data_IF_773282193238
#
_entry.id   IF_773282193238
#
_cell.length_a   1.000
_cell.length_b   1.000
_cell.length_c   1.000
_cell.angle_alpha   90.00
_cell.angle_beta   90.00
_cell.angle_gamma   90.00
#
_symmetry.space_group_name_H-M   'P 1'
#
loop_
_entity.id
_entity.type
_entity.pdbx_description
1 polymer ?
#
# COMPACT_ATOMS: atom_id res chain seq x y z
N UNK A 1 -26.59 -75.76 48.68
CA UNK A 1 -25.80 -76.06 47.34
C UNK A 1 -24.76 -75.76 46.81
N UNK A 2 -23.67 -76.79 47.37
CA UNK A 2 -23.82 -77.92 47.18
C UNK A 2 -22.18 -78.01 48.01
N UNK A 3 -21.50 -78.84 48.73
CA UNK A 3 -20.41 -79.31 49.18
C UNK A 3 -19.31 -79.52 48.19
N UNK A 4 -17.93 -79.64 48.76
CA UNK A 4 -17.06 -80.88 48.73
C UNK A 4 -15.84 -80.44 48.49
N UNK A 5 -15.01 -80.80 49.42
CA UNK A 5 -14.35 -81.86 49.67
C UNK A 5 -12.45 -82.17 49.25
N UNK A 6 -11.92 -81.71 50.45
CA UNK A 6 -11.26 -83.14 51.10
C UNK A 6 -9.87 -83.35 50.86
N UNK A 7 -9.09 -83.94 51.46
CA UNK A 7 -7.51 -83.98 51.23
C UNK A 7 -6.50 -83.01 51.71
N UNK A 8 -5.34 -82.53 52.65
CA UNK A 8 -4.84 -83.70 52.98
C UNK A 8 -3.13 -84.08 52.50
N UNK A 9 -2.02 -83.79 52.49
CA UNK A 9 -1.19 -82.75 54.22
C UNK A 9 0.03 -83.31 53.31
N UNK A 10 1.07 -82.81 54.43
CA UNK A 10 2.51 -83.02 54.14
C UNK A 10 3.49 -81.73 53.88
N UNK A 11 3.73 -80.81 55.20
CA UNK A 11 4.81 -80.43 55.66
C UNK A 11 6.43 -80.37 55.22
N UNK A 12 6.71 -79.48 55.45
CA UNK A 12 8.60 -79.00 56.20
C UNK A 12 8.52 -77.58 56.98
N UNK A 13 8.54 -77.61 58.28
CA UNK A 13 9.75 -77.61 59.01
C UNK A 13 10.65 -76.32 59.45
N UNK A 14 10.33 -75.80 60.21
CA UNK A 14 11.11 -75.65 61.12
C UNK A 14 12.12 -74.33 61.22
N UNK A 15 12.21 -73.31 62.11
CA UNK A 15 12.49 -73.00 63.65
C UNK A 15 12.78 -71.54 63.30
N UNK A 16 12.01 -70.73 64.42
CA UNK A 16 11.93 -70.16 66.14
C UNK A 16 12.88 -69.18 66.26
N UNK A 17 12.46 -68.21 66.50
CA UNK A 17 12.98 -66.87 67.20
C UNK A 17 13.55 -66.93 68.33
N UNK A 18 14.77 -66.61 68.63
CA UNK A 18 14.44 -65.80 69.91
C UNK A 18 15.18 -64.86 70.22
N UNK A 19 15.31 -63.96 71.55
CA UNK A 19 15.47 -63.16 72.35
C UNK A 19 16.58 -61.89 72.28
N UNK A 20 15.98 -60.79 73.00
CA UNK A 20 16.58 -59.87 74.18
C UNK A 20 16.91 -58.23 73.74
N UNK A 21 16.38 -57.06 74.09
CA UNK A 21 17.02 -56.28 74.93
C UNK A 21 17.57 -55.51 75.45
N UNK A 22 17.96 -54.01 75.03
CA UNK A 22 17.68 -53.31 76.25
C UNK A 22 18.35 -51.83 76.08
N UNK A 23 17.58 -50.85 76.80
CA UNK A 23 17.59 -49.63 77.10
C UNK A 23 17.61 -48.09 76.88
N UNK A 24 17.03 -47.57 76.53
CA UNK A 24 17.53 -45.90 76.60
C UNK A 24 18.47 -44.62 77.69
N UNK A 25 19.04 -43.84 76.95
CA UNK A 25 18.74 -42.18 77.94
C UNK A 25 19.42 -41.57 77.15
N UNK A 26 18.84 -40.14 76.69
CA UNK A 26 19.63 -38.72 76.95
C UNK A 26 18.72 -37.89 76.07
N UNK A 27 18.35 -37.01 77.17
CA UNK A 27 17.04 -35.54 77.08
C UNK A 27 18.15 -34.42 76.50
N UNK A 28 18.13 -33.61 75.25
CA UNK A 28 18.43 -32.41 74.84
C UNK A 28 17.15 -31.71 74.39
N UNK A 29 17.10 -30.20 75.56
CA UNK A 29 16.33 -29.32 74.95
C UNK A 29 17.24 -28.16 74.08
N UNK A 30 16.61 -27.60 73.05
CA UNK A 30 16.73 -26.81 71.99
C UNK A 30 15.72 -26.25 70.89
N UNK A 31 15.98 -24.85 70.86
CA UNK A 31 14.59 -24.28 70.49
C UNK A 31 13.76 -24.93 68.97
N UNK A 32 12.82 -23.96 68.06
CA UNK A 32 12.43 -24.22 67.21
C UNK A 32 13.34 -23.40 66.24
N UNK A 33 14.00 -23.99 65.06
CA UNK A 33 14.60 -23.05 64.44
C UNK A 33 13.38 -23.07 62.45
N UNK A 34 12.66 -21.88 62.30
CA UNK A 34 11.97 -21.94 61.37
C UNK A 34 12.59 -22.12 60.22
N UNK A 35 12.70 -23.01 59.76
CA UNK A 35 12.98 -23.51 58.10
C UNK A 35 12.04 -22.87 56.91
N UNK A 36 12.01 -21.11 56.78
CA UNK A 36 11.96 -20.71 55.58
C UNK A 36 12.74 -19.67 55.15
N UNK A 37 14.29 -19.50 55.15
CA UNK A 37 14.89 -17.83 54.34
C UNK A 37 15.65 -18.62 53.13
N UNK A 38 15.39 -19.65 52.57
CA UNK A 38 15.73 -19.80 51.36
C UNK A 38 14.89 -19.88 50.27
N UNK A 39 13.61 -21.32 49.74
CA UNK A 39 12.87 -20.90 48.96
C UNK A 39 11.91 -19.44 48.87
N UNK A 40 11.52 -19.33 50.07
CA UNK A 40 11.28 -17.58 50.06
C UNK A 40 12.15 -16.36 49.63
N UNK A 41 13.38 -16.77 49.56
CA UNK A 41 14.29 -15.53 48.29
C UNK A 41 13.99 -16.40 47.18
N UNK A 42 14.27 -17.45 46.92
CA UNK A 42 14.31 -18.01 45.49
C UNK A 42 12.72 -17.72 45.38
N UNK A 43 11.95 -17.59 45.57
CA UNK A 43 10.61 -17.57 45.21
C UNK A 43 10.65 -15.59 44.84
N UNK A 44 11.00 -14.45 45.81
CA UNK A 44 11.05 -13.39 45.58
C UNK A 44 12.10 -12.93 44.56
N UNK A 45 13.11 -13.82 43.98
CA UNK A 45 14.38 -13.39 42.97
C UNK A 45 13.62 -13.77 41.63
N UNK A 46 12.52 -14.94 41.57
CA UNK A 46 11.66 -14.91 40.37
C UNK A 46 11.06 -14.28 40.31
N UNK A 47 10.33 -13.82 41.17
CA UNK A 47 9.36 -12.78 40.84
C UNK A 47 9.99 -11.33 40.29
N UNK A 48 11.38 -11.14 40.92
CA UNK A 48 11.78 -9.54 40.64
C UNK A 48 12.18 -10.14 38.80
N UNK A 49 13.04 -11.24 38.39
CA UNK A 49 13.57 -11.10 37.09
C UNK A 49 12.37 -11.36 36.16
N UNK A 50 11.12 -11.86 36.41
CA UNK A 50 9.73 -12.32 35.77
C UNK A 50 9.20 -10.28 35.57
N UNK A 51 9.44 -9.69 36.57
CA UNK A 51 8.79 -8.24 36.41
C UNK A 51 9.85 -7.58 36.37
N UNK A 52 11.45 -7.81 36.06
CA UNK A 52 12.49 -6.53 35.65
C UNK A 52 12.33 -7.43 33.75
N UNK A 53 11.76 -9.28 33.04
CA UNK A 53 11.77 -8.97 32.60
C UNK A 53 10.36 -8.16 31.67
N UNK A 54 9.52 -8.35 32.30
CA UNK A 54 8.12 -8.28 31.94
C UNK A 54 8.25 -6.13 31.75
N UNK A 55 8.83 -5.64 32.67
CA UNK A 55 9.53 -4.07 32.36
C UNK A 55 10.65 -3.75 31.21
N UNK A 56 11.61 -4.40 31.20
CA UNK A 56 12.32 -4.50 30.07
C UNK A 56 11.22 -4.96 28.56
N UNK A 57 10.57 -6.02 28.33
CA UNK A 57 9.63 -5.88 27.27
C UNK A 57 8.84 -4.83 26.75
N UNK A 58 8.03 -3.89 28.20
CA UNK A 58 7.54 -2.53 27.87
C UNK A 58 7.97 -1.60 27.42
N UNK A 59 9.34 -1.71 27.85
CA UNK A 59 10.81 -0.70 27.64
C UNK A 59 10.90 -0.64 25.91
N UNK A 60 10.97 -1.89 25.72
CA UNK A 60 11.87 -2.32 24.49
C UNK A 60 10.36 -1.72 23.80
N UNK A 61 8.84 -2.09 23.60
CA UNK A 61 7.61 -1.76 23.16
C UNK A 61 7.53 -0.48 23.03
N UNK A 62 7.78 0.40 24.34
CA UNK A 62 7.73 2.13 23.97
C UNK A 62 9.04 2.58 23.72
N UNK A 63 10.11 2.22 23.70
CA UNK A 63 11.54 2.91 23.05
C UNK A 63 11.37 2.21 21.79
N UNK A 64 10.75 1.68 20.79
CA UNK A 64 11.14 1.39 19.37
C UNK A 64 12.51 0.32 19.12
N UNK A 65 13.60 -0.40 19.74
CA UNK A 65 14.65 -0.54 19.98
C UNK A 65 14.43 -1.98 18.75
N UNK A 66 13.69 -2.75 19.05
CA UNK A 66 13.51 -3.38 18.17
C UNK A 66 12.94 -3.31 16.33
N UNK A 67 12.90 -2.28 16.39
CA UNK A 67 12.95 -1.00 14.99
C UNK A 67 14.47 -0.73 14.65
N UNK A 68 15.01 -0.27 15.73
CA UNK A 68 16.29 0.13 15.56
C UNK A 68 17.18 -1.59 15.17
N UNK A 69 16.95 -2.39 15.55
CA UNK A 69 18.28 -3.51 14.95
C UNK A 69 18.04 -4.12 14.08
N UNK A 70 16.35 -3.55 13.11
CA UNK A 70 16.29 -3.80 12.09
C UNK A 70 16.54 -2.43 10.88
N UNK A 71 16.81 -1.60 11.39
CA UNK A 71 17.31 -0.72 10.79
C UNK A 71 18.80 -0.39 10.79
N UNK A 72 19.30 -1.36 11.77
CA UNK A 72 21.08 -1.46 11.76
C UNK A 72 21.47 -2.56 10.70
N UNK A 73 20.43 -3.50 10.21
CA UNK A 73 20.58 -4.53 9.05
C UNK A 73 19.94 -4.07 8.03
N UNK A 74 19.53 -3.30 7.43
CA UNK A 74 19.49 -2.68 6.82
C UNK A 74 19.97 -1.57 5.97
N UNK A 75 20.96 -1.13 7.61
CA UNK A 75 22.26 -0.01 6.54
C UNK A 75 23.50 -0.64 6.77
N UNK A 76 23.49 -2.07 7.40
CA UNK A 76 24.60 -2.85 6.77
C UNK A 76 24.70 -3.13 5.39
N UNK A 77 24.05 -3.43 4.73
CA UNK A 77 23.90 -3.54 3.49
C UNK A 77 24.14 -2.49 2.12
N UNK A 78 24.90 -1.73 2.98
CA UNK A 78 25.42 -0.38 2.12
C UNK A 78 27.30 -0.34 1.90
N UNK A 79 27.79 -1.25 2.27
CA UNK A 79 29.15 -1.61 2.26
C UNK A 79 29.89 -2.10 1.01
N UNK A 80 29.28 -1.82 -0.11
CA UNK A 80 29.75 -1.89 -1.41
C UNK A 80 28.94 -1.02 -2.87
N UNK A 81 29.99 0.49 -2.84
CA UNK A 81 29.29 1.39 -3.91
C UNK A 81 30.32 1.08 -5.20
N UNK A 82 29.88 0.42 -6.12
CA UNK A 82 30.73 0.27 -7.30
C UNK A 82 30.20 1.52 -8.10
N UNK A 83 29.28 2.61 -7.73
CA UNK A 83 28.53 3.63 -8.35
C UNK A 83 29.13 5.08 -8.10
N UNK A 84 30.43 6.06 -8.50
CA UNK A 84 30.56 6.51 -8.71
C UNK A 84 29.42 7.78 -8.49
N UNK A 85 29.08 8.57 -7.18
CA UNK A 85 27.85 9.38 -7.19
C UNK A 85 28.50 10.95 -7.81
N UNK A 86 27.86 11.51 -8.63
CA UNK A 86 27.93 12.48 -9.77
C UNK A 86 27.44 13.71 -7.97
N UNK A 87 27.98 14.97 -7.83
CA UNK A 87 27.20 15.70 -6.83
C UNK A 87 25.83 15.52 -6.95
N UNK A 88 24.96 14.69 -6.20
CA UNK A 88 24.07 15.05 -5.57
C UNK A 88 23.17 15.91 -5.08
N UNK A 89 22.85 17.19 -4.86
CA UNK A 89 22.20 17.71 -3.76
C UNK A 89 22.04 16.75 -2.57
N UNK A 90 22.33 17.28 -1.45
CA UNK A 90 21.54 16.31 -0.01
C UNK A 90 19.85 16.71 -0.63
N UNK A 91 19.46 17.20 -0.55
CA UNK A 91 18.30 17.86 -0.33
C UNK A 91 17.31 16.51 -1.52
N UNK A 92 18.47 16.13 -2.25
CA UNK A 92 17.75 14.68 -3.65
C UNK A 92 18.06 13.60 -2.71
N UNK A 93 19.23 13.26 -1.69
CA UNK A 93 19.83 12.08 -1.72
C UNK A 93 18.64 10.91 -1.15
N UNK A 94 17.21 11.41 -0.33
CA UNK A 94 16.37 10.30 -0.29
C UNK A 94 15.69 10.18 -1.15
N UNK A 95 15.66 10.68 -2.14
CA UNK A 95 14.79 10.29 -3.35
C UNK A 95 15.53 9.07 -4.59
N UNK A 96 17.01 9.23 -4.37
CA UNK A 96 17.39 8.69 -5.62
C UNK A 96 18.12 7.14 -4.75
N UNK A 97 18.04 5.98 -5.64
CA UNK A 97 17.90 4.96 -5.15
C UNK A 97 18.52 3.98 -6.14
N UNK A 98 19.53 2.71 -5.54
CA UNK A 98 20.21 1.67 -6.80
C UNK A 98 18.90 0.21 -6.40
N UNK A 99 17.93 0.06 -6.79
CA UNK A 99 17.58 -1.40 -6.45
C UNK A 99 18.38 -2.06 -7.31
N UNK A 100 18.31 -3.67 -6.46
CA UNK A 100 19.24 -4.61 -6.86
C UNK A 100 17.98 -5.78 -7.11
N UNK A 101 17.29 -5.71 -8.56
CA UNK A 101 16.69 -7.05 -8.95
C UNK A 101 17.22 -8.13 -8.38
N UNK A 102 16.24 -9.30 -8.45
CA UNK A 102 16.63 -10.52 -7.61
C UNK A 102 16.14 -11.48 -9.16
N UNK A 103 15.56 -10.48 -10.14
CA UNK A 103 14.75 -11.24 -11.04
C UNK A 103 15.47 -11.09 -12.51
N UNK A 104 16.56 -10.14 -12.62
CA UNK A 104 17.33 -9.59 -13.71
C UNK A 104 18.56 -9.07 -12.85
N UNK A 105 19.63 -8.85 -13.80
CA UNK A 105 21.02 -8.01 -13.45
C UNK A 105 20.39 -6.34 -14.81
N UNK A 106 20.71 -5.39 -13.67
CA UNK A 106 20.36 -3.72 -15.12
C UNK A 106 21.90 -3.96 -15.36
N UNK A 107 22.93 -5.18 -15.59
CA UNK A 107 23.83 -4.96 -16.30
C UNK A 107 24.64 -3.11 -16.16
N UNK A 108 25.23 -2.52 -17.42
CA UNK A 108 25.31 -1.30 -17.17
C UNK A 108 24.94 0.02 -16.71
N UNK A 109 23.65 -0.41 -16.41
CA UNK A 109 22.72 0.67 -15.80
C UNK A 109 22.12 0.33 -14.25
N UNK A 110 23.00 -0.56 -13.61
CA UNK A 110 23.30 -1.00 -12.31
C UNK A 110 23.66 0.12 -11.13
N UNK A 111 24.25 1.56 -11.72
CA UNK A 111 24.58 2.76 -11.70
C UNK A 111 23.95 3.98 -11.83
N UNK A 112 22.76 3.52 -12.97
CA UNK A 112 21.85 4.48 -12.97
C UNK A 112 20.70 4.79 -12.08
N UNK A 113 20.45 6.19 -11.54
CA UNK A 113 19.69 6.18 -10.06
C UNK A 113 18.07 6.19 -10.07
N UNK A 114 17.65 5.75 -9.77
CA UNK A 114 15.94 4.96 -9.87
C UNK A 114 15.60 6.11 -8.67
N UNK A 115 14.17 6.44 -9.23
CA UNK A 115 13.43 7.51 -8.71
C UNK A 115 12.26 6.78 -8.73
N UNK A 116 11.71 6.82 -7.32
CA UNK A 116 10.14 6.46 -7.30
C UNK A 116 9.12 7.03 -7.01
N UNK A 117 8.01 7.01 -7.61
CA UNK A 117 6.93 7.50 -7.89
C UNK A 117 4.92 6.40 -8.29
N UNK A 118 4.52 7.64 -7.34
CA UNK A 118 3.04 6.89 -7.84
C UNK A 118 1.83 8.26 -8.27
N UNK A 119 1.27 7.86 -9.10
CA UNK A 119 0.12 8.76 -9.89
C UNK A 119 -0.97 8.45 -9.12
N UNK A 120 -1.10 9.71 -8.30
CA UNK A 120 -2.04 9.95 -7.22
C UNK A 120 -3.63 9.90 -7.94
N UNK A 121 -4.49 9.53 -8.19
CA UNK A 121 -5.78 9.85 -8.92
C UNK A 121 -7.16 9.67 -8.68
N UNK A 122 -8.20 9.71 -9.21
CA UNK A 122 -9.62 9.43 -9.40
C UNK A 122 -9.98 8.83 -10.58
N UNK A 123 -10.92 7.83 -10.75
CA UNK A 123 -11.35 7.10 -11.87
C UNK A 123 -11.87 8.61 -12.55
N UNK A 124 -11.84 8.06 -14.10
CA UNK A 124 -12.28 9.73 -15.25
C UNK A 124 -11.53 10.49 -14.97
N UNK A 125 -10.26 10.66 -14.41
CA UNK A 125 -9.52 11.98 -14.33
C UNK A 125 -8.44 11.81 -15.52
N UNK A 126 -8.37 11.31 -16.33
CA UNK A 126 -7.20 11.08 -17.13
C UNK A 126 -5.74 10.20 -17.17
N UNK A 127 -5.85 9.86 -16.06
CA UNK A 127 -4.61 9.27 -15.59
C UNK A 127 -4.21 7.99 -16.09
N UNK A 128 -5.06 7.01 -16.75
CA UNK A 128 -5.04 6.00 -17.79
C UNK A 128 -3.97 6.78 -18.98
N UNK A 129 -4.44 7.73 -19.84
CA UNK A 129 -3.80 8.47 -20.51
C UNK A 129 -2.31 9.13 -20.31
N UNK A 130 -2.45 9.49 -18.88
CA UNK A 130 -1.05 10.55 -18.57
C UNK A 130 -0.14 9.27 -18.41
N UNK A 131 -0.56 8.34 -17.82
CA UNK A 131 0.30 7.23 -17.68
C UNK A 131 1.08 6.85 -18.68
N UNK A 132 0.76 6.47 -19.98
CA UNK A 132 0.54 6.24 -21.14
C UNK A 132 1.68 7.46 -21.66
N UNK A 133 0.92 8.73 -21.35
CA UNK A 133 2.73 9.94 -22.03
C UNK A 133 3.61 9.40 -21.30
N UNK A 134 3.72 9.23 -19.97
CA UNK A 134 5.15 9.26 -18.50
C UNK A 134 5.45 7.65 -19.39
N UNK A 135 5.05 6.49 -19.95
CA UNK A 135 5.89 5.24 -20.08
C UNK A 135 6.10 5.89 -21.98
N UNK A 136 5.83 6.29 -22.68
CA UNK A 136 6.64 6.79 -23.76
C UNK A 136 7.65 7.72 -23.85
N UNK A 137 8.48 7.53 -22.32
CA UNK A 137 9.39 7.76 -21.98
C UNK A 137 10.15 6.56 -21.58
N UNK A 138 11.78 6.23 -22.66
CA UNK A 138 12.75 4.96 -21.99
C UNK A 138 12.57 4.11 -21.10
N UNK A 139 13.12 5.48 -19.86
CA UNK A 139 13.53 5.41 -18.71
C UNK A 139 12.34 5.20 -17.61
N UNK A 140 11.64 5.32 -18.05
CA UNK A 140 10.31 5.01 -17.59
C UNK A 140 9.49 4.61 -17.26
N UNK A 141 8.98 3.56 -15.98
CA UNK A 141 8.21 2.51 -15.87
C UNK A 141 6.89 2.29 -14.98
N UNK A 142 5.97 3.14 -15.80
CA UNK A 142 4.61 2.83 -14.59
C UNK A 142 3.98 1.81 -14.93
N UNK A 143 3.35 0.95 -14.00
CA UNK A 143 3.25 -0.49 -13.56
C UNK A 143 1.35 -0.34 -13.55
N UNK A 144 0.68 0.64 -14.09
CA UNK A 144 -0.90 0.50 -14.09
C UNK A 144 -1.28 0.46 -13.03
N UNK A 145 -2.48 0.20 -12.15
CA UNK A 145 -3.28 -0.13 -11.22
C UNK A 145 -3.19 -1.44 -10.47
N UNK A 146 -1.97 -1.70 -10.32
CA UNK A 146 -1.40 -2.73 -9.50
C UNK A 146 -2.51 -3.02 -7.83
N UNK A 147 -3.10 -1.90 -7.20
CA UNK A 147 -3.80 -2.24 -5.96
C UNK A 147 -5.29 -2.35 -6.74
N UNK A 148 -5.82 -2.04 -8.10
CA UNK A 148 -7.14 -2.39 -8.45
C UNK A 148 -7.59 -4.05 -8.04
N UNK A 149 -6.41 -5.09 -7.86
CA UNK A 149 -6.42 -5.98 -7.19
C UNK A 149 -6.64 -6.05 -6.04
N UNK A 150 -7.94 -7.09 -4.90
CA UNK A 150 -8.35 -6.38 -3.76
C UNK A 150 -7.59 -7.63 -2.63
N UNK A 151 -6.57 -8.87 -3.16
CA UNK A 151 -5.90 -9.18 -2.23
C UNK A 151 -4.70 -8.63 -2.38
N UNK A 152 -4.21 -7.66 -2.49
CA UNK A 152 -2.86 -6.92 -2.76
C UNK A 152 -2.89 -5.51 -1.76
N UNK A 153 -4.37 -5.35 -1.43
CA UNK A 153 -4.70 -3.92 -0.83
C UNK A 153 -5.63 -4.45 0.56
N UNK A 154 -5.42 -5.57 1.03
CA UNK A 154 -6.44 -6.42 2.11
C UNK A 154 -5.49 -5.99 3.12
N UNK A 155 -4.86 -5.78 3.62
CA UNK A 155 -3.87 -4.72 4.64
C UNK A 155 -2.77 -3.98 4.11
N UNK A 156 -2.33 -2.96 5.20
CA UNK A 156 -0.86 -2.74 5.34
C UNK A 156 0.25 -3.19 4.71
N UNK A 157 0.11 -4.36 5.16
CA UNK A 157 1.47 -5.31 4.85
C UNK A 157 1.37 -6.03 3.92
N UNK A 158 0.15 -6.76 3.15
CA UNK A 158 0.07 -6.83 1.85
C UNK A 158 0.66 -5.76 0.76
N UNK A 159 0.06 -4.47 1.37
CA UNK A 159 0.49 -3.57 0.49
C UNK A 159 2.16 -2.84 0.25
N UNK A 160 2.52 -2.86 1.63
CA UNK A 160 4.02 -2.33 1.69
C UNK A 160 5.04 -3.99 1.10
N UNK A 161 4.09 -4.99 0.84
CA UNK A 161 4.96 -6.19 0.46
C UNK A 161 4.88 -5.97 -0.94
N UNK A 162 3.86 -5.29 -1.29
CA UNK A 162 3.30 -5.29 -2.91
C UNK A 162 4.28 -3.91 -3.68
N UNK A 163 4.55 -2.69 -2.58
CA UNK A 163 5.38 -1.76 -2.88
C UNK A 163 6.78 -1.86 -2.83
N UNK A 164 7.06 -3.09 -1.73
CA UNK A 164 8.33 -2.86 -2.20
C UNK A 164 8.85 -3.86 -3.23
N UNK A 165 8.51 -5.06 -3.63
CA UNK A 165 8.32 -5.91 -5.51
C UNK A 165 8.35 -4.51 -6.23
N UNK A 166 7.56 -3.72 -6.14
CA UNK A 166 7.68 -3.24 -7.62
C UNK A 166 8.76 -1.82 -6.97
N UNK A 167 9.02 -1.27 -6.26
CA UNK A 167 10.64 -0.41 -6.22
C UNK A 167 11.92 -1.18 -6.05
N UNK A 168 11.66 -2.59 -6.06
CA UNK A 168 12.63 -3.52 -5.51
C UNK A 168 13.00 -3.52 -7.70
N UNK A 169 12.28 -3.01 -8.45
CA UNK A 169 12.13 -3.78 -9.55
C UNK A 169 11.81 -5.15 -9.94
N UNK A 170 10.98 -5.87 -8.93
CA UNK A 170 10.68 -6.79 -8.90
C UNK A 170 9.72 -7.48 -9.42
N UNK A 171 8.51 -6.18 -9.71
CA UNK A 171 7.33 -6.14 -10.46
C UNK A 171 7.77 -7.14 -11.83
N UNK A 172 6.43 -8.44 -11.97
CA UNK A 172 6.30 -9.35 -12.83
C UNK A 172 5.54 -8.32 -13.81
N UNK A 173 5.79 -7.67 -14.62
CA UNK A 173 4.44 -7.19 -15.80
C UNK A 173 4.98 -7.75 -16.84
N UNK A 174 3.77 -7.88 -17.80
CA UNK A 174 4.23 -8.03 -19.53
C UNK A 174 5.00 -6.87 -20.33
N UNK A 175 5.31 -5.89 -19.69
CA UNK A 175 6.54 -5.23 -20.16
C UNK A 175 8.07 -5.91 -20.40
N UNK A 176 8.49 -5.34 -21.08
CA UNK A 176 9.99 -5.75 -21.39
C UNK A 176 10.63 -5.02 -19.72
N UNK A 177 11.64 -5.71 -19.21
CA UNK A 177 12.28 -5.12 -18.54
C UNK A 177 13.50 -4.33 -18.86
N UNK A 178 13.17 -3.07 -18.75
CA UNK A 178 14.02 -2.30 -19.18
C UNK A 178 15.07 -1.93 -17.89
N UNK A 179 16.65 -2.29 -18.35
CA UNK A 179 17.76 -2.43 -17.43
C UNK A 179 18.12 -1.03 -16.83
N UNK A 180 17.50 -0.31 -17.76
CA UNK A 180 17.95 1.05 -17.93
C UNK A 180 17.09 2.11 -17.46
N UNK A 181 15.87 1.60 -16.32
CA UNK A 181 14.61 2.41 -15.87
C UNK A 181 15.81 3.48 -15.10
N UNK A 182 14.96 4.63 -15.16
CA UNK A 182 15.44 5.82 -14.13
C UNK A 182 14.17 6.27 -13.60
N UNK A 183 13.21 5.88 -13.81
CA UNK A 183 11.99 5.97 -12.41
C UNK A 183 11.12 5.24 -12.81
N UNK A 184 10.60 4.43 -11.69
CA UNK A 184 9.76 3.35 -11.19
C UNK A 184 8.34 3.94 -10.87
N UNK A 185 7.10 3.51 -10.79
CA UNK A 185 6.12 3.90 -10.19
C UNK A 185 4.68 3.00 -10.87
N UNK A 186 3.64 3.63 -9.83
CA UNK A 186 2.44 2.59 -9.94
C UNK A 186 1.46 4.04 -10.19
N UNK A 187 0.06 3.60 -10.97
CA UNK A 187 -0.87 4.41 -10.85
C UNK A 187 -2.03 3.53 -9.76
N UNK A 188 -2.23 5.07 -8.52
CA UNK A 188 -3.37 3.98 -8.01
C UNK A 188 -4.45 5.09 -7.89
N UNK A 189 -5.52 4.52 -7.58
CA UNK A 189 -6.97 5.69 -7.58
C UNK A 189 -7.12 5.54 -5.96
N UNK A 190 -7.53 6.70 -5.57
CA UNK A 190 -7.93 6.72 -3.97
C UNK A 190 -8.34 6.30 -3.63
N UNK A 191 -9.44 5.62 -4.08
CA UNK A 191 -10.74 4.88 -3.05
C UNK A 191 -10.10 3.23 -3.01
N UNK A 192 -8.69 2.73 -3.83
CA UNK A 192 -8.23 1.50 -3.87
C UNK A 192 -7.25 1.32 -2.71
N UNK A 193 -8.07 1.24 -1.30
CA UNK A 193 -7.15 1.21 -0.40
C UNK A 193 -6.53 2.62 0.71
N UNK A 194 -5.64 3.33 -0.97
CA UNK A 194 -4.63 4.39 0.00
C UNK A 194 -5.34 5.62 0.91
N UNK A 195 -6.33 6.06 0.29
CA UNK A 195 -7.05 6.97 2.22
C UNK A 195 -7.05 5.97 2.86
N UNK A 196 -8.00 4.64 2.47
CA UNK A 196 -8.07 3.79 4.22
C UNK A 196 -6.54 3.57 4.88
N UNK A 197 -5.45 3.55 4.47
CA UNK A 197 -4.17 3.65 5.17
C UNK A 197 -3.19 4.47 4.54
N UNK A 198 -4.04 5.71 4.76
CA UNK A 198 -2.97 7.40 4.21
C UNK A 198 -1.83 7.31 5.30
N UNK A 199 -2.02 6.94 6.77
CA UNK A 199 -0.85 7.21 7.70
C UNK A 199 0.15 6.52 7.32
N UNK A 200 0.19 5.24 7.09
CA UNK A 200 1.36 4.20 6.92
C UNK A 200 1.75 4.66 5.92
N UNK A 201 0.80 4.42 4.32
CA UNK A 201 1.25 4.91 3.44
C UNK A 201 1.94 6.32 3.30
N UNK A 202 1.78 7.32 3.58
CA UNK A 202 2.68 8.35 3.96
C UNK A 202 3.91 8.29 4.49
N UNK A 203 3.94 7.31 5.52
CA UNK A 203 5.20 6.84 6.29
C UNK A 203 6.13 6.13 5.72
N UNK A 204 5.63 5.12 4.74
CA UNK A 204 6.08 4.62 3.56
C UNK A 204 6.96 5.52 2.54
N UNK A 205 6.01 5.84 2.13
CA UNK A 205 6.14 7.04 0.84
C UNK A 205 7.64 8.02 1.36
N UNK A 206 7.50 8.73 2.18
CA UNK A 206 8.68 9.48 3.33
C UNK A 206 9.93 8.73 2.88
N UNK A 207 10.05 7.41 4.15
CA UNK A 207 10.58 6.41 4.13
C UNK A 207 11.73 5.80 3.51
N UNK A 208 10.79 5.72 1.97
CA UNK A 208 11.03 5.23 0.91
C UNK A 208 11.53 6.54 -0.12
N UNK A 209 11.11 7.33 0.08
CA UNK A 209 11.36 8.39 -1.44
C UNK A 209 10.65 8.23 -2.01
N UNK A 210 9.20 8.09 -2.00
CA UNK A 210 8.23 7.59 -3.14
C UNK A 210 8.27 9.65 -3.03
N UNK A 211 7.70 9.83 -4.37
CA UNK A 211 7.34 10.91 -4.99
C UNK A 211 6.18 11.09 -5.27
N UNK A 212 4.68 12.00 -4.72
CA UNK A 212 3.93 11.68 -5.64
C UNK A 212 3.23 12.54 -6.45
N UNK A 213 2.67 11.83 -7.66
CA UNK A 213 2.09 13.28 -8.64
C UNK A 213 0.19 13.11 -8.52
N UNK A 214 -0.08 14.19 -8.11
CA UNK A 214 -1.48 14.15 -8.04
C UNK A 214 -2.20 14.17 -9.12
N UNK A 215 -3.00 13.85 -10.40
CA UNK A 215 -3.72 14.18 -11.24
C UNK A 215 -4.98 13.62 -11.10
N UNK A 216 -5.61 15.36 -10.91
CA UNK A 216 -6.98 15.42 -10.52
C UNK A 216 -7.81 15.87 -11.87
N UNK A 217 -9.20 15.81 -11.62
CA UNK A 217 -9.77 16.72 -12.37
C UNK A 217 -10.76 17.88 -12.42
N UNK A 218 -10.80 18.65 -12.24
CA UNK A 218 -11.53 20.02 -12.06
C UNK A 218 -12.95 19.79 -12.32
N UNK A 219 -13.42 19.55 -13.45
CA UNK A 219 -14.94 19.43 -13.77
C UNK A 219 -15.43 18.10 -13.30
N UNK A 220 -15.92 18.22 -12.42
CA UNK A 220 -16.39 16.74 -11.55
C UNK A 220 -17.70 16.12 -11.94
N UNK A 221 -18.50 17.06 -12.91
CA UNK A 221 -20.08 16.78 -13.81
C UNK A 221 -19.46 15.96 -14.65
N UNK A 222 -18.29 16.43 -15.65
CA UNK A 222 -17.79 15.84 -16.70
C UNK A 222 -17.46 14.54 -16.20
N UNK A 223 -16.67 14.61 -15.55
CA UNK A 223 -15.76 13.31 -14.36
C UNK A 223 -17.13 12.52 -14.40
N UNK A 224 -18.32 12.55 -13.95
CA UNK A 224 -19.40 11.74 -13.17
C UNK A 224 -19.85 11.43 -14.47
N UNK A 225 -20.69 12.13 -15.87
CA UNK A 225 -20.51 11.81 -17.10
C UNK A 225 -20.06 10.61 -17.41
N UNK A 226 -18.62 10.66 -17.29
CA UNK A 226 -17.81 9.75 -18.34
C UNK A 226 -17.57 8.52 -16.89
N UNK A 227 -17.54 8.63 -15.96
CA UNK A 227 -18.31 7.25 -14.93
C UNK A 227 -19.04 6.43 -15.76
N UNK A 228 -20.51 7.12 -15.63
CA UNK A 228 -21.78 6.42 -15.87
C UNK A 228 -21.46 6.25 -17.44
N UNK A 229 -20.86 6.96 -18.71
CA UNK A 229 -20.84 6.13 -19.63
C UNK A 229 -20.05 5.14 -19.79
N UNK A 230 -18.79 5.24 -18.96
CA UNK A 230 -17.52 3.93 -18.74
C UNK A 230 -18.51 2.38 -18.10
N UNK A 231 -19.37 2.57 -17.35
CA UNK A 231 -20.08 1.52 -16.51
C UNK A 231 -21.52 1.41 -17.67
N UNK A 232 -21.42 1.99 -17.93
CA UNK A 232 -22.71 1.63 -19.32
C UNK A 232 -22.30 0.51 -20.31
N UNK A 233 -20.88 0.77 -20.67
CA UNK A 233 -20.19 0.22 -22.22
C UNK A 233 -19.39 -1.20 -20.93
N UNK A 234 -19.36 -1.35 -19.85
CA UNK A 234 -18.96 -2.27 -19.16
C UNK A 234 -20.07 -3.27 -18.85
N UNK A 235 -21.03 -2.87 -19.07
CA UNK A 235 -22.59 -3.62 -19.15
C UNK A 235 -23.06 -3.78 -19.99
N UNK A 236 -23.05 -3.36 -21.25
CA UNK A 236 -23.24 -3.32 -22.95
C UNK A 236 -22.19 -4.01 -23.70
N UNK A 237 -21.24 -3.57 -23.47
CA UNK A 237 -20.01 -3.87 -24.13
C UNK A 237 -19.85 -3.21 -25.83
N UNK A 238 -20.20 -2.09 -26.08
CA UNK A 238 -20.66 -1.66 -27.35
C UNK A 238 -19.30 -1.26 -28.10
N UNK A 239 -18.16 -2.10 -28.01
CA UNK A 239 -17.24 -2.33 -28.76
C UNK A 239 -16.83 -3.87 -29.07
N UNK A 240 -18.07 -4.40 -30.03
CA UNK A 240 -17.89 -5.65 -30.37
C UNK A 240 -17.93 -6.95 -29.40
N UNK A 241 -18.89 -6.41 -28.31
CA UNK A 241 -18.79 -7.72 -27.02
C UNK A 241 -17.49 -7.27 -26.10
N UNK A 242 -17.03 -6.14 -26.13
CA UNK A 242 -15.77 -6.10 -25.20
C UNK A 242 -16.40 -5.00 -24.66
N UNK A 243 -15.88 -4.28 -23.36
CA UNK A 243 -15.47 -3.62 -22.59
C UNK A 243 -13.97 -2.66 -22.82
N UNK A 244 -14.36 -1.44 -23.08
CA UNK A 244 -13.26 -0.72 -23.43
C UNK A 244 -12.86 0.87 -22.68
N UNK A 245 -12.41 0.94 -21.43
CA UNK A 245 -12.17 2.13 -20.61
C UNK A 245 -11.44 3.45 -21.37
N UNK A 246 -10.48 2.80 -22.29
CA UNK A 246 -9.68 3.49 -23.47
C UNK A 246 -9.80 2.74 -24.57
N UNK A 247 -9.48 4.09 -25.58
CA UNK A 247 -9.63 3.32 -27.11
C UNK A 247 -8.21 4.33 -27.73
N UNK A 248 -7.85 3.52 -29.10
CA UNK A 248 -7.03 4.37 -29.71
C UNK A 248 -7.38 4.85 -31.32
N UNK A 249 -8.77 4.59 -31.57
CA UNK A 249 -9.23 4.89 -32.91
C UNK A 249 -10.03 5.89 -32.63
N UNK A 250 -10.61 7.17 -33.22
CA UNK A 250 -11.93 8.02 -33.08
C UNK A 250 -12.76 7.43 -33.30
N UNK A 251 -13.52 6.46 -34.46
CA UNK A 251 -14.72 5.47 -35.06
C UNK A 251 -15.07 4.94 -33.18
N UNK A 252 -14.09 4.32 -32.38
CA UNK A 252 -14.61 3.65 -31.29
C UNK A 252 -14.86 4.71 -30.12
N UNK A 253 -13.96 5.73 -30.10
CA UNK A 253 -14.58 6.56 -29.28
C UNK A 253 -16.27 7.67 -29.67
N UNK A 254 -16.39 7.91 -31.27
CA UNK A 254 -17.42 8.17 -31.15
C UNK A 254 -18.56 7.29 -30.45
N UNK A 255 -18.65 6.36 -31.08
CA UNK A 255 -19.28 4.95 -30.53
C UNK A 255 -19.73 5.09 -29.07
N UNK A 256 -18.40 4.58 -28.45
CA UNK A 256 -18.41 5.32 -26.75
C UNK A 256 -19.30 6.47 -26.45
N UNK A 257 -18.81 7.54 -27.58
CA UNK A 257 -20.15 8.92 -26.67
C UNK A 257 -21.06 8.89 -27.12
N UNK A 258 -21.73 8.11 -27.76
CA UNK A 258 -22.89 8.17 -27.95
C UNK A 258 -23.91 7.99 -26.81
N UNK A 259 -23.83 7.15 -26.07
CA UNK A 259 -24.26 7.06 -24.51
C UNK A 259 -24.27 8.44 -24.07
N UNK A 260 -25.58 8.49 -23.59
CA UNK A 260 -25.93 10.47 -22.83
C UNK A 260 -26.50 9.66 -21.71
N UNK A 261 -25.89 9.44 -20.59
CA UNK A 261 -26.63 9.19 -18.78
C UNK A 261 -27.84 10.22 -18.63
N UNK A 262 -28.74 9.87 -18.18
CA UNK A 262 -29.74 10.71 -17.81
C UNK A 262 -29.19 10.60 -15.80
N UNK A 263 -29.06 11.84 -15.89
CA UNK A 263 -28.25 12.56 -13.98
C UNK A 263 -29.66 12.13 -13.12
N UNK A 264 -29.73 11.54 -12.11
CA UNK A 264 -30.15 11.88 -10.59
C UNK A 264 -29.53 13.15 -10.15
N UNK A 265 -30.85 14.14 -10.49
CA UNK A 265 -30.98 15.39 -9.28
C UNK A 265 -30.87 15.28 -8.19
N UNK A 266 -31.35 14.49 -7.87
CA UNK A 266 -31.65 14.11 -6.16
C UNK A 266 -30.50 13.88 -5.32
N UNK A 267 -29.39 13.25 -5.91
CA UNK A 267 -27.72 12.08 -5.63
C UNK A 267 -27.04 13.29 -6.48
N UNK A 268 -26.88 14.09 -7.44
CA UNK A 268 -26.14 15.21 -8.23
C UNK A 268 -25.07 15.65 -7.02
N UNK A 269 -25.88 16.81 -6.49
CA UNK A 269 -25.00 16.95 -5.03
C UNK A 269 -23.92 16.87 -4.34
N UNK A 270 -24.54 15.96 -3.87
CA UNK A 270 -24.16 15.42 -2.73
C UNK A 270 -22.81 14.07 -3.48
N UNK A 271 -23.18 13.44 -4.75
CA UNK A 271 -21.75 12.83 -5.52
C UNK A 271 -20.96 13.82 -6.10
N UNK A 272 -21.15 15.26 -6.03
CA UNK A 272 -19.97 15.96 -6.38
C UNK A 272 -19.27 16.64 -5.09
N UNK A 273 -20.28 16.57 -3.96
CA UNK A 273 -19.18 17.05 -2.55
C UNK A 273 -18.30 16.09 -2.34
N UNK A 274 -18.69 14.98 -2.65
CA UNK A 274 -18.07 13.60 -1.95
C UNK A 274 -16.88 13.20 -2.64
N UNK A 275 -16.93 13.58 -4.42
CA UNK A 275 -15.81 13.62 -5.00
C UNK A 275 -14.89 14.90 -4.88
N UNK A 276 -15.45 15.90 -4.64
CA UNK A 276 -14.73 17.11 -4.25
C UNK A 276 -13.79 16.93 -2.75
N UNK A 277 -14.77 16.52 -1.72
CA UNK A 277 -13.93 16.16 -0.48
C UNK A 277 -13.04 14.60 -0.52
N UNK A 278 -13.23 14.07 -1.00
CA UNK A 278 -12.33 13.34 -1.28
C UNK A 278 -10.57 13.07 -2.04
N UNK A 279 -10.77 14.19 -3.12
CA UNK A 279 -9.97 15.16 -3.88
C UNK A 279 -8.94 15.82 -2.64
N UNK A 280 -9.77 16.49 -1.96
CA UNK A 280 -9.28 17.84 -1.03
C UNK A 280 -8.54 16.89 0.55
N UNK A 281 -9.41 15.99 1.02
CA UNK A 281 -8.88 14.97 1.90
C UNK A 281 -7.36 13.95 1.24
N UNK A 282 -7.37 13.99 0.21
CA UNK A 282 -6.35 13.29 -0.08
C UNK A 282 -5.10 14.37 -0.58
N UNK A 283 -5.32 15.52 -0.68
CA UNK A 283 -3.69 16.65 -0.78
C UNK A 283 -3.63 16.64 0.52
N UNK A 284 -4.47 16.93 1.70
CA UNK A 284 -4.39 17.10 2.96
C UNK A 284 -3.37 15.90 3.41
N UNK A 285 -3.80 14.36 3.62
CA UNK A 285 -3.33 13.55 4.11
C UNK A 285 -1.98 13.25 3.31
N UNK A 286 -2.01 14.01 2.53
CA UNK A 286 -0.75 13.33 1.84
C UNK A 286 0.50 14.30 1.71
N UNK A 287 0.29 15.85 2.07
CA UNK A 287 1.09 17.06 1.79
C UNK A 287 2.36 16.86 2.54
N UNK A 288 2.91 16.27 3.12
CA UNK A 288 3.61 16.04 4.03
C UNK A 288 5.02 14.95 2.88
N UNK A 289 4.37 14.49 1.67
CA UNK A 289 5.06 14.05 0.99
C UNK A 289 5.85 14.73 -0.67
N UNK A 290 6.81 14.28 -0.88
CA UNK A 290 7.42 15.69 -2.10
C UNK A 290 6.26 14.91 -2.97
N UNK A 291 5.52 16.31 -3.61
CA UNK A 291 4.23 15.70 -4.37
C UNK A 291 4.35 17.12 -5.83
N UNK A 292 3.64 16.68 -6.57
CA UNK A 292 3.35 17.43 -7.75
C UNK A 292 1.78 17.70 -7.45
N UNK A 293 0.90 19.10 -8.20
CA UNK A 293 -0.35 18.57 -8.26
C UNK A 293 -0.84 18.80 -9.70
N UNK A 294 -1.48 18.37 -10.10
CA UNK A 294 -1.61 18.72 -12.10
C UNK A 294 -3.65 18.56 -11.86
N UNK A 295 -4.10 18.93 -12.46
CA UNK A 295 -5.71 18.56 -13.16
C UNK A 295 -5.48 18.37 -14.64
N UNK A 296 -6.37 17.75 -15.13
CA UNK A 296 -6.39 16.95 -16.04
C UNK A 296 -6.52 17.84 -17.29
N UNK A 297 -6.85 19.30 -17.05
CA UNK A 297 -7.34 20.87 -17.58
C UNK A 297 -6.10 21.01 -18.18
N UNK A 298 -5.38 21.30 -17.01
CA UNK A 298 -4.12 21.97 -17.69
C UNK A 298 -3.19 21.24 -18.83
N UNK A 299 -2.97 19.70 -18.26
CA UNK A 299 -2.25 19.03 -18.79
C UNK A 299 -2.73 18.68 -19.98
N UNK A 300 -3.99 18.93 -20.54
CA UNK A 300 -4.64 18.68 -21.98
C UNK A 300 -4.17 20.02 -22.76
N UNK A 301 -4.43 20.96 -21.98
CA UNK A 301 -3.97 22.49 -22.35
C UNK A 301 -2.97 23.17 -22.98
N UNK A 302 -2.15 23.12 -21.65
CA UNK A 302 -0.94 22.87 -21.91
C UNK A 302 0.39 21.67 -22.03
N UNK A 303 0.82 21.49 -22.29
CA UNK A 303 1.73 20.43 -22.69
C UNK A 303 3.23 20.89 -22.38
N UNK A 304 3.31 21.78 -21.44
CA UNK A 304 5.15 22.50 -20.67
C UNK A 304 4.28 21.62 -19.36
N UNK A 305 3.12 21.08 -18.68
CA UNK A 305 2.78 20.41 -17.71
C UNK A 305 3.33 19.33 -17.65
N UNK A 306 3.92 18.44 -18.61
CA UNK A 306 4.19 17.29 -18.59
C UNK A 306 5.72 17.34 -18.38
N UNK A 307 6.44 19.08 -18.91
CA UNK A 307 8.00 19.45 -18.89
C UNK A 307 7.97 19.57 -17.10
N UNK A 308 6.91 19.96 -16.67
CA UNK A 308 7.32 20.15 -15.36
C UNK A 308 7.27 18.58 -14.06
N UNK A 309 6.66 17.34 -14.96
CA UNK A 309 6.39 16.51 -14.02
C UNK A 309 8.30 15.76 -14.67
N UNK A 310 8.24 15.55 -15.68
CA UNK A 310 10.16 15.27 -16.38
C UNK A 310 10.46 15.78 -14.78
N UNK A 311 11.04 17.33 -14.89
CA UNK A 311 11.66 18.25 -13.77
C UNK A 311 11.39 17.69 -12.37
N UNK A 312 10.37 17.88 -12.20
CA UNK A 312 10.09 16.91 -11.00
C UNK A 312 10.60 15.74 -10.75
N UNK A 313 10.81 14.58 -11.60
CA UNK A 313 11.15 13.21 -11.47
C UNK A 313 12.38 13.36 -11.73
N UNK A 314 13.08 14.10 -12.54
CA UNK A 314 14.94 14.73 -12.56
C UNK A 314 14.96 13.44 -13.95
N UNK A 315 14.38 13.93 -14.76
CA UNK A 315 14.43 13.21 -16.29
C UNK A 315 14.73 13.81 -17.21
N UNK A 316 15.07 13.64 -17.98
CA UNK A 316 15.69 14.34 -19.74
C UNK A 316 14.58 14.73 -19.96
N UNK A 317 14.04 16.03 -20.70
CA UNK A 317 12.91 16.36 -21.34
C UNK A 317 12.84 15.97 -22.37
N UNK A 318 11.81 15.16 -22.52
CA UNK A 318 11.73 14.65 -24.31
C UNK A 318 9.94 15.04 -24.30
N UNK A 319 10.13 14.59 -25.72
CA UNK A 319 8.21 14.46 -26.12
C UNK A 319 7.62 13.23 -26.08
N UNK A 320 6.84 13.54 -25.00
CA UNK A 320 6.02 12.23 -24.56
C UNK A 320 4.82 11.90 -25.89
N UNK A 321 4.26 10.76 -25.85
CA UNK A 321 3.37 11.03 -26.64
C UNK A 321 2.39 9.81 -26.25
N UNK A 322 1.17 9.64 -26.43
CA UNK A 322 -0.08 8.64 -26.56
C UNK A 322 -0.63 8.31 -27.49
N UNK A 323 -1.17 7.09 -28.01
CA UNK A 323 -2.27 6.58 -28.97
C UNK A 323 -3.56 6.87 -27.96
N UNK A 324 -3.52 7.26 -27.07
CA UNK A 324 -4.71 6.78 -26.29
C UNK A 324 -6.04 8.43 -26.72
N UNK A 325 -7.16 8.23 -27.14
CA UNK A 325 -8.09 9.57 -27.83
C UNK A 325 -9.12 9.89 -27.04
N UNK A 326 -9.40 10.89 -26.73
CA UNK A 326 -10.64 11.71 -25.94
C UNK A 326 -11.53 11.00 -26.61
N UNK A 327 -12.28 10.62 -25.64
CA UNK A 327 -14.01 9.70 -25.90
C UNK A 327 -14.90 10.84 -26.20
N UNK A 328 -15.16 11.86 -24.92
CA UNK A 328 -16.02 13.21 -24.75
C UNK A 328 -15.19 14.26 -25.58
N UNK A 329 -15.49 14.49 -26.93
CA UNK A 329 -15.26 15.58 -27.37
C UNK A 329 -16.15 16.85 -27.99
N UNK A 330 -17.59 16.40 -28.03
CA UNK A 330 -18.28 17.93 -28.09
C UNK A 330 -18.86 18.39 -26.46
N UNK A 331 -19.72 19.47 -26.30
CA UNK A 331 -19.76 20.20 -25.45
C UNK A 331 -20.96 19.51 -24.26
N UNK A 332 -20.86 19.64 -23.06
CA UNK A 332 -20.85 19.31 -21.81
C UNK A 332 -22.69 18.43 -22.03
N UNK A 333 -23.14 19.59 -22.06
CA UNK A 333 -24.82 19.37 -22.59
C UNK A 333 -24.79 18.22 -23.42
N UNK A 334 -24.26 18.38 -24.47
CA UNK A 334 -24.52 16.77 -25.63
C UNK A 334 -24.39 15.60 -24.90
N UNK A 335 -23.79 15.78 -24.03
CA UNK A 335 -23.27 14.20 -23.32
C UNK A 335 -24.42 13.49 -21.98
N UNK A 336 -25.66 14.59 -21.92
CA UNK A 336 -25.91 14.51 -20.92
C UNK A 336 -27.75 14.23 -21.40
N UNK A 337 -28.22 13.54 -20.75
CA UNK A 337 -30.25 13.16 -21.82
C UNK A 337 -30.76 14.11 -21.28
N UNK A 338 -30.92 14.33 -19.56
CA UNK A 338 -31.67 14.65 -18.84
C UNK A 338 -31.16 16.52 -18.39
N UNK A 339 -30.30 17.39 -19.65
CA UNK A 339 -29.35 18.74 -19.72
C UNK A 339 -30.40 19.62 -18.54
N UNK A 340 -31.16 19.70 -18.94
CA UNK A 340 -32.33 20.87 -18.70
C UNK A 340 -32.52 20.61 -17.14
N UNK A 341 -32.59 19.75 -16.41
CA UNK A 341 -32.56 19.61 -15.06
C UNK A 341 -31.71 19.64 -14.33
N UNK A 342 -30.21 19.01 -14.70
CA UNK A 342 -29.13 19.06 -14.32
C UNK A 342 -28.80 20.37 -14.36
N UNK A 343 -28.55 21.25 -15.76
CA UNK A 343 -28.74 22.52 -15.53
C UNK A 343 -29.07 23.18 -14.46
N UNK A 344 -30.50 23.04 -13.99
CA UNK A 344 -31.31 24.08 -13.31
C UNK A 344 -31.01 22.92 -11.58
N UNK A 345 -30.48 21.96 -11.57
CA UNK A 345 -30.23 22.06 -10.39
C UNK A 345 -28.35 22.37 -9.29
N UNK A 346 -27.92 22.58 -10.76
CA UNK A 346 -26.75 23.10 -10.53
C UNK A 346 -26.50 24.91 -10.46
N UNK A 347 -27.37 25.51 -11.20
CA UNK A 347 -27.36 26.88 -11.20
C UNK A 347 -27.39 27.15 -10.06
N UNK A 348 -26.63 28.70 -9.77
CA UNK A 348 -26.89 28.59 -8.52
C UNK A 348 -26.12 28.42 -7.10
N UNK A 349 -25.26 27.09 -7.63
CA UNK A 349 -24.79 26.56 -6.68
C UNK A 349 -22.87 26.49 -7.25
N UNK A 350 -22.78 26.22 -5.53
CA UNK A 350 -21.28 26.01 -5.50
C UNK A 350 -20.62 25.60 -6.98
N UNK A 351 -21.05 24.53 -7.32
CA UNK A 351 -20.89 23.66 -8.41
C UNK A 351 -21.33 24.48 -9.96
N UNK A 352 -21.78 25.36 -10.27
CA UNK A 352 -22.81 26.26 -11.34
C UNK A 352 -21.30 25.81 -12.52
N UNK A 353 -19.74 26.43 -11.87
CA UNK A 353 -18.41 26.62 -12.94
C UNK A 353 -18.35 24.87 -13.65
N UNK A 354 -18.82 23.95 -13.14
CA UNK A 354 -19.11 22.93 -13.94
C UNK A 354 -19.95 22.75 -15.46
N UNK A 355 -20.99 23.41 -15.28
CA UNK A 355 -21.70 23.54 -16.23
C UNK A 355 -21.52 23.82 -17.57
N UNK A 356 -20.09 24.95 -17.26
CA UNK A 356 -19.39 25.78 -18.22
C UNK A 356 -18.67 24.95 -19.05
N UNK A 357 -18.22 23.88 -19.06
CA UNK A 357 -16.93 22.63 -19.52
C UNK A 357 -15.84 23.07 -21.07
N UNK A 358 -15.06 23.62 -20.35
CA UNK A 358 -13.95 24.09 -22.02
C UNK A 358 -13.76 22.89 -22.37
N UNK A 359 -13.58 23.46 -23.71
CA UNK A 359 -13.62 21.81 -24.48
C UNK A 359 -12.17 21.21 -24.50
#
# INVERSE_FOLDING_TARGET
MEEAGRDKDEAVLVRVEDFSAAKDAANVTTKPTRRYPLASWIAILALATLVGVYIFSLSLKQNGMLFGLKQTSMIEKEREKPCHRPSIPDTEIPYVHYPTPDTYSRKECACTPVRFFAILSMQRSGSGWFETLLNSHENISSNGEIFSVKERRSNITSITKTLDKLYNLDWLSSAAKNECTAAVGLKWMLNQGLMKHHQEVVEYFNRRGVSAIFLLRRNLLQRYVSILANDHDRSTKQLNGTHKAHVHHRGQADVLAQYKPTISTKSLIAELKRSDKLAADALVNFKTIRNIVLYYEDVVSNRTKLTDVLDFLKLPNIKLSSRHVKIHTKRLRDHIDNWIDVYNTLNGTQYESFLNGRR
#
